data_IF_155374446860
#
_entry.id   IF_155374446860
#
_cell.length_a   1.000
_cell.length_b   1.000
_cell.length_c   1.000
_cell.angle_alpha   90.00
_cell.angle_beta   90.00
_cell.angle_gamma   90.00
#
_symmetry.space_group_name_H-M   'P 1'
#
loop_
_entity.id
_entity.type
_entity.pdbx_description
1 polymer ?
#
# COMPACT_ATOMS: atom_id res chain seq x y z
N UNK A 1 7.95 17.43 -7.03
CA UNK A 1 7.19 16.32 -7.59
C UNK A 1 8.62 15.43 -7.46
N UNK A 2 8.44 13.74 -6.24
CA UNK A 2 9.30 12.80 -6.42
C UNK A 2 10.20 12.25 -7.27
N UNK A 3 11.09 12.17 -8.23
CA UNK A 3 11.68 11.47 -8.79
C UNK A 3 11.84 10.43 -8.86
N UNK A 4 11.07 9.38 -9.86
CA UNK A 4 11.27 8.00 -8.89
C UNK A 4 12.50 7.45 -9.22
N UNK A 5 12.94 6.96 -7.95
CA UNK A 5 14.34 6.36 -8.07
C UNK A 5 14.73 5.00 -9.13
N UNK A 6 15.68 4.17 -9.38
CA UNK A 6 15.59 3.15 -9.89
C UNK A 6 15.47 2.38 -8.70
N UNK A 7 14.68 1.17 -8.87
CA UNK A 7 14.62 -0.07 -8.25
C UNK A 7 15.48 -0.84 -7.85
N UNK A 8 17.10 -0.36 -8.67
CA UNK A 8 17.94 -1.45 -8.88
C UNK A 8 19.10 -0.84 -7.60
N UNK A 9 18.71 0.22 -6.69
CA UNK A 9 19.48 0.94 -5.97
C UNK A 9 18.76 0.47 -4.41
N UNK A 10 17.75 -0.33 -4.11
CA UNK A 10 16.90 -0.85 -3.25
C UNK A 10 17.91 -1.82 -2.53
N UNK A 11 17.91 -2.03 -1.54
CA UNK A 11 18.81 -3.64 -0.34
C UNK A 11 17.79 -3.77 0.66
N UNK A 12 18.59 -4.61 1.38
CA UNK A 12 17.70 -5.65 2.01
C UNK A 12 17.46 -5.07 3.60
N UNK A 13 18.56 -3.86 3.92
CA UNK A 13 17.99 -2.62 4.96
C UNK A 13 16.49 -2.06 4.69
N UNK A 14 16.31 -1.49 3.08
CA UNK A 14 15.50 -0.75 2.93
C UNK A 14 14.22 -1.57 3.34
N UNK A 15 13.11 -0.45 3.36
CA UNK A 15 11.76 -0.72 3.91
C UNK A 15 10.89 -0.11 2.46
N UNK A 16 10.15 -0.68 1.61
CA UNK A 16 9.12 -0.30 0.78
C UNK A 16 7.84 -0.11 1.08
N UNK A 17 7.16 1.07 1.11
CA UNK A 17 5.88 1.11 1.13
C UNK A 17 4.80 0.75 -0.32
N UNK A 18 4.03 0.08 -0.59
CA UNK A 18 3.09 -0.21 -1.82
C UNK A 18 2.30 -0.18 -1.98
N UNK A 19 1.42 0.97 -2.88
CA UNK A 19 0.09 1.50 -2.41
C UNK A 19 -0.47 1.07 -4.03
N UNK A 20 -1.81 0.01 -3.91
CA UNK A 20 -2.45 0.02 -5.08
C UNK A 20 -3.89 -0.35 -4.66
N UNK A 21 -4.78 0.25 -5.73
CA UNK A 21 -6.20 0.28 -5.79
C UNK A 21 -6.92 -0.84 -5.16
N UNK A 22 -6.50 -1.95 -5.69
CA UNK A 22 -6.58 -3.58 -4.99
C UNK A 22 -5.62 -4.48 -5.07
N UNK A 23 -5.60 -5.31 -4.44
CA UNK A 23 -4.83 -6.25 -3.89
C UNK A 23 -3.93 -6.86 -5.47
N UNK A 24 -4.47 -7.09 -6.26
CA UNK A 24 -4.31 -7.61 -7.58
C UNK A 24 -3.35 -6.67 -8.55
N UNK A 25 -3.67 -5.64 -8.06
CA UNK A 25 -2.93 -4.41 -9.26
C UNK A 25 -1.64 -5.28 -9.99
N UNK A 26 -1.88 -5.87 -11.39
CA UNK A 26 -0.49 -6.61 -12.18
C UNK A 26 0.76 -5.41 -12.32
N UNK A 27 0.65 -4.38 -12.15
CA UNK A 27 2.11 -3.56 -12.07
C UNK A 27 2.64 -3.58 -10.71
N UNK A 28 1.82 -3.58 -9.58
CA UNK A 28 2.19 -3.37 -8.22
C UNK A 28 2.59 -4.77 -7.75
N UNK A 29 1.94 -5.92 -8.21
CA UNK A 29 2.11 -7.52 -8.27
C UNK A 29 3.72 -7.86 -8.85
N UNK A 30 4.35 -7.15 -9.99
CA UNK A 30 5.60 -7.21 -10.35
C UNK A 30 6.64 -6.81 -9.49
N UNK A 31 6.37 -5.65 -9.15
CA UNK A 31 7.01 -5.04 -8.16
C UNK A 31 7.36 -6.06 -6.99
N UNK A 32 6.22 -6.13 -6.20
CA UNK A 32 6.30 -6.74 -5.28
C UNK A 32 7.39 -8.14 -5.23
N UNK A 33 6.88 -8.60 -6.35
CA UNK A 33 7.92 -10.09 -6.42
C UNK A 33 9.52 -9.86 -6.79
N UNK A 34 9.90 -8.99 -7.81
CA UNK A 34 10.67 -7.77 -7.54
C UNK A 34 11.64 -8.19 -6.43
N UNK A 35 10.60 -7.54 -5.37
CA UNK A 35 11.60 -7.14 -3.77
C UNK A 35 11.30 -8.10 -3.33
N UNK A 36 10.83 -9.47 -3.25
CA UNK A 36 10.50 -10.69 -2.36
C UNK A 36 11.92 -11.14 -3.51
N UNK A 37 12.26 -11.52 -4.75
CA UNK A 37 13.14 -11.99 -5.22
C UNK A 37 14.59 -11.76 -4.30
N UNK A 38 14.87 -10.47 -4.42
CA UNK A 38 15.80 -9.70 -3.67
C UNK A 38 16.20 -9.64 -2.19
N UNK A 39 15.02 -10.00 -1.58
CA UNK A 39 15.20 -9.82 0.06
C UNK A 39 14.75 -9.04 0.47
N UNK A 40 13.86 -7.44 -0.52
CA UNK A 40 13.91 -6.72 0.54
C UNK A 40 11.91 -6.53 1.04
N UNK A 41 11.92 -6.42 1.91
CA UNK A 41 11.16 -6.47 2.85
C UNK A 41 10.12 -5.09 2.54
N UNK A 42 8.57 -5.49 2.02
CA UNK A 42 7.84 -4.43 1.99
C UNK A 42 6.03 -4.02 2.80
N UNK A 43 5.89 -3.18 3.28
CA UNK A 43 4.24 -2.91 3.22
C UNK A 43 3.29 -2.93 2.40
N UNK A 44 2.28 -3.28 2.23
CA UNK A 44 1.02 -2.83 0.91
C UNK A 44 -0.14 -2.03 1.94
N UNK A 45 -0.59 -1.42 0.86
CA UNK A 45 -2.09 -0.84 1.67
C UNK A 45 -2.34 -0.70 -0.19
N UNK A 46 -3.83 -1.62 0.12
CA UNK A 46 -4.35 -1.80 -0.95
C UNK A 46 -6.14 -2.21 -0.37
N UNK A 47 -7.13 -2.54 -1.27
CA UNK A 47 -8.15 -3.00 -0.57
C UNK A 47 -8.23 -4.23 -1.35
N UNK A 48 -8.69 -5.07 -0.45
CA UNK A 48 -7.96 -6.50 -0.07
C UNK A 48 -9.16 -7.12 -1.49
N UNK A 49 -8.32 -8.31 -2.53
CA UNK A 49 -9.03 -9.02 -3.02
C UNK A 49 -9.45 -10.67 -2.33
N UNK A 50 -10.50 -11.39 -2.50
CA UNK A 50 -10.57 -12.21 -1.88
C UNK A 50 -9.29 -13.66 -2.10
N UNK A 51 -8.92 -13.99 -3.21
CA UNK A 51 -7.87 -14.81 -2.94
C UNK A 51 -6.63 -14.27 -4.37
N UNK A 52 -5.57 -14.42 -3.40
CA UNK A 52 -4.31 -14.09 -4.44
C UNK A 52 -4.26 -12.66 -3.77
N UNK A 53 -3.01 -11.58 -3.91
CA UNK A 53 -2.59 -10.51 -4.36
C UNK A 53 -1.11 -10.43 -3.24
N UNK A 54 -1.59 -8.82 -2.92
CA UNK A 54 -0.98 -8.27 -1.77
C UNK A 54 -0.44 -8.68 -0.50
N UNK A 55 -1.54 -8.97 0.04
CA UNK A 55 -2.03 -10.04 0.99
C UNK A 55 -1.14 -11.39 1.16
N UNK A 56 -1.00 -12.15 0.54
CA UNK A 56 0.34 -12.69 0.69
C UNK A 56 1.45 -12.87 0.15
N UNK A 57 1.90 -11.60 0.23
CA UNK A 57 3.03 -11.31 -0.10
C UNK A 57 4.16 -10.40 0.22
N UNK A 58 3.07 -9.65 1.12
CA UNK A 58 4.05 -8.32 1.55
C UNK A 58 3.98 -8.65 3.20
N UNK A 59 5.33 -8.33 3.64
CA UNK A 59 5.40 -8.34 5.33
C UNK A 59 4.37 -8.02 6.08
N UNK A 60 3.66 -6.93 5.98
CA UNK A 60 2.47 -6.70 6.33
C UNK A 60 1.37 -6.09 5.47
N UNK A 61 0.09 -6.24 5.23
CA UNK A 61 -1.30 -5.96 4.46
C UNK A 61 -1.91 -5.05 5.35
N UNK A 62 -1.92 -3.97 4.79
CA UNK A 62 -3.41 -3.02 5.20
C UNK A 62 -4.08 -3.03 4.57
N UNK A 63 -5.47 -3.86 4.72
CA UNK A 63 -6.61 -3.81 4.14
C UNK A 63 -7.28 -2.22 4.03
N UNK A 64 -7.45 -1.80 3.47
CA UNK A 64 -8.33 -0.50 3.15
C UNK A 64 -10.38 -0.78 3.39
N UNK A 65 -10.26 -1.79 3.52
CA UNK A 65 -12.00 -2.63 3.55
C UNK A 65 -12.56 -1.73 2.76
N UNK A 66 -12.05 -1.52 1.66
CA UNK A 66 -12.87 -0.72 0.26
C UNK A 66 -13.46 -2.18 -0.42
N UNK A 67 -15.04 -2.32 -0.50
CA UNK A 67 -15.41 -3.59 -1.13
C UNK A 67 -16.07 -2.37 -2.44
N UNK A 68 -17.55 -1.60 -2.62
CA UNK A 68 -17.89 -0.78 -3.13
C UNK A 68 -17.59 0.73 -3.13
N UNK A 69 -18.43 1.54 -4.46
CA UNK A 69 -18.52 3.08 -4.04
C UNK A 69 -19.33 3.22 -3.06
N UNK A 70 -19.08 4.31 -2.63
CA UNK A 70 -19.34 5.04 -1.16
C UNK A 70 -21.09 5.46 -1.22
N UNK A 71 -21.38 5.80 -2.77
CA UNK A 71 -22.78 6.94 -2.95
C UNK A 71 -23.43 5.70 -3.93
N UNK A 72 -25.10 5.54 -3.52
CA UNK A 72 -25.80 4.81 -4.23
C UNK A 72 -26.46 5.87 -5.54
N UNK A 73 -26.95 5.07 -6.48
CA UNK A 73 -27.20 5.69 -8.01
C UNK A 73 -28.59 5.02 -7.08
N UNK A 74 -29.76 5.24 -8.43
CA UNK A 74 -31.11 5.35 -8.57
C UNK A 74 -31.00 3.92 -8.38
N UNK A 75 -30.68 2.73 -8.83
CA UNK A 75 -30.42 1.68 -9.73
C UNK A 75 -30.18 0.32 -8.44
N UNK A 76 -29.11 0.86 -7.44
CA UNK A 76 -28.84 0.90 -6.67
C UNK A 76 -26.98 0.27 -7.08
N UNK A 77 -26.76 1.19 -7.84
CA UNK A 77 -25.10 1.22 -8.06
C UNK A 77 -24.65 1.91 -7.29
N UNK A 78 -22.55 1.63 -6.81
CA UNK A 78 -22.43 2.37 -6.35
C UNK A 78 -21.35 3.36 -6.95
N UNK A 79 -21.14 4.48 -6.72
CA UNK A 79 -20.21 5.54 -7.39
C UNK A 79 -19.22 5.90 -6.44
N UNK A 80 -18.02 6.51 -6.73
CA UNK A 80 -16.67 7.19 -6.23
C UNK A 80 -16.43 6.01 -4.98
N UNK A 81 -15.47 5.25 -5.36
CA UNK A 81 -14.76 4.58 -4.74
C UNK A 81 -12.95 5.09 -4.55
N UNK A 82 -13.22 5.23 -2.90
CA UNK A 82 -12.28 6.48 -2.36
C UNK A 82 -10.86 5.91 -1.95
N UNK A 83 -10.25 4.78 -3.10
CA UNK A 83 -9.08 4.00 -2.50
C UNK A 83 -7.77 4.70 -2.00
N UNK A 84 -7.65 6.29 -3.14
CA UNK A 84 -6.57 7.03 -2.73
C UNK A 84 -6.55 7.84 -1.55
N UNK A 85 -7.82 8.18 -1.27
CA UNK A 85 -8.53 9.02 -0.09
C UNK A 85 -7.85 7.54 1.23
N UNK A 86 -8.99 6.81 1.56
CA UNK A 86 -7.82 5.99 2.21
C UNK A 86 -6.69 5.25 2.81
N UNK A 87 -5.94 5.03 1.21
CA UNK A 87 -4.89 4.98 1.24
C UNK A 87 -3.53 6.21 2.03
N UNK A 88 -4.23 7.37 1.50
CA UNK A 88 -3.22 8.99 2.06
C UNK A 88 -3.48 9.11 3.47
N UNK A 89 -5.34 9.17 3.67
CA UNK A 89 -5.22 8.40 5.32
C UNK A 89 -4.13 7.52 6.07
N UNK A 90 -3.85 6.18 5.46
CA UNK A 90 -3.28 5.09 6.10
C UNK A 90 -1.81 5.90 6.03
N UNK A 91 -1.49 6.45 4.69
CA UNK A 91 -0.01 7.11 4.69
C UNK A 91 0.52 7.67 5.94
N UNK A 92 -0.76 8.72 6.20
CA UNK A 92 -0.16 9.83 7.22
C UNK A 92 -0.13 9.34 8.64
N UNK A 93 -1.00 8.11 9.17
CA UNK A 93 -0.74 7.30 9.98
C UNK A 93 0.64 6.93 10.19
N UNK A 94 0.68 6.01 9.59
CA UNK A 94 2.02 5.71 9.35
C UNK A 94 3.71 6.35 9.38
N UNK A 95 3.30 7.62 8.46
CA UNK A 95 3.93 8.81 8.70
C UNK A 95 4.24 9.35 10.04
N UNK A 96 3.24 9.52 10.80
CA UNK A 96 2.82 10.07 11.78
C UNK A 96 3.62 9.20 12.89
N UNK A 97 2.95 8.12 12.85
CA UNK A 97 4.00 7.13 13.78
C UNK A 97 5.47 6.71 13.49
N UNK A 98 5.48 6.85 12.65
CA UNK A 98 7.38 6.87 12.49
C UNK A 98 7.65 8.15 13.07
N UNK A 99 6.84 9.29 12.84
CA UNK A 99 7.57 10.47 12.89
C UNK A 99 7.73 10.82 14.86
N UNK A 100 7.41 10.11 15.60
CA UNK A 100 7.07 10.03 16.73
C UNK A 100 7.73 8.62 17.10
N UNK A 101 7.97 7.91 16.62
CA UNK A 101 9.23 6.81 16.96
C UNK A 101 10.80 7.39 16.93
N UNK A 102 10.96 8.47 15.76
CA UNK A 102 11.93 8.50 15.67
C UNK A 102 12.23 10.37 16.77
N UNK A 103 11.15 10.99 16.98
CA UNK A 103 11.55 12.27 18.22
C UNK A 103 11.76 11.26 19.22
N UNK A 104 11.45 10.69 19.85
CA UNK A 104 11.76 10.01 21.42
C UNK A 104 12.87 9.39 20.68
N UNK A 105 13.80 8.58 19.85
CA UNK A 105 15.16 8.64 19.78
C UNK A 105 16.51 9.77 19.94
N UNK A 106 15.52 10.66 19.46
CA UNK A 106 16.73 12.37 19.22
C UNK A 106 16.52 12.93 20.88
N UNK A 107 15.89 12.52 21.91
CA UNK A 107 15.85 12.79 23.04
C UNK A 107 16.88 12.05 23.95
#
# INVERSE_FOLDING_TARGET
MLKPGPLSDIGVADRVLLAARQSDDPAVLKIAQSLLSQGVPFVAISAQVRDGGLQQQADVHIDLGLAKGLLPDENGERFGYPASMAALFVYHGLKFAIDEMLAEYEE
#
